data_IF_239669193749
#
_entry.id   IF_239669193749
#
_cell.length_a   1.000
_cell.length_b   1.000
_cell.length_c   1.000
_cell.angle_alpha   90.00
_cell.angle_beta   90.00
_cell.angle_gamma   90.00
#
_symmetry.space_group_name_H-M   'P 1'
#
loop_
_entity.id
_entity.type
_entity.pdbx_description
1 polymer ?
#
# COMPACT_ATOMS: atom_id res chain seq x y z
N UNK A 1 58.26 -40.93 12.11
CA UNK A 1 57.55 -40.26 13.34
C UNK A 1 56.73 -39.26 12.56
N UNK A 2 55.14 -38.94 12.98
CA UNK A 2 54.38 -37.90 11.92
C UNK A 2 54.54 -36.80 12.83
N UNK A 3 54.55 -35.46 12.13
CA UNK A 3 54.26 -34.35 12.23
C UNK A 3 53.01 -33.23 12.01
N UNK A 4 51.99 -33.43 12.14
CA UNK A 4 50.86 -33.04 12.02
C UNK A 4 51.21 -30.90 12.18
N UNK A 5 50.41 -30.59 11.26
CA UNK A 5 50.45 -29.11 11.62
C UNK A 5 49.15 -28.47 11.20
N UNK A 6 48.31 -27.62 12.15
CA UNK A 6 47.05 -27.66 13.10
C UNK A 6 46.44 -26.63 12.23
N UNK A 7 44.87 -27.27 11.82
CA UNK A 7 44.07 -25.90 10.75
C UNK A 7 43.99 -24.81 11.68
N UNK A 8 44.13 -23.64 10.94
CA UNK A 8 43.98 -22.57 11.89
C UNK A 8 42.77 -21.88 10.20
N UNK A 9 41.33 -22.16 10.17
CA UNK A 9 40.16 -21.56 9.48
C UNK A 9 40.21 -20.19 10.62
N UNK A 10 40.58 -19.12 10.58
CA UNK A 10 39.79 -17.77 10.66
C UNK A 10 38.73 -17.43 9.99
N UNK A 11 37.09 -17.91 10.36
CA UNK A 11 36.13 -17.75 9.92
C UNK A 11 35.57 -16.40 10.37
N UNK A 12 36.12 -15.19 9.37
CA UNK A 12 35.74 -13.79 9.90
C UNK A 12 33.96 -13.91 9.56
N UNK A 13 32.89 -14.05 10.48
CA UNK A 13 31.47 -13.85 10.04
C UNK A 13 31.41 -12.58 10.47
N UNK A 14 31.64 -11.37 9.97
CA UNK A 14 31.60 -10.20 10.31
C UNK A 14 29.87 -9.69 9.14
N UNK A 15 28.73 -9.24 10.09
CA UNK A 15 27.96 -8.43 8.73
C UNK A 15 26.85 -8.79 8.05
N UNK A 16 25.72 -9.27 8.12
CA UNK A 16 24.58 -9.61 7.38
C UNK A 16 23.64 -9.02 8.17
N UNK A 17 23.54 -7.85 8.90
CA UNK A 17 22.52 -7.36 9.45
C UNK A 17 22.10 -5.94 9.06
N UNK A 18 22.86 -5.57 8.19
CA UNK A 18 22.59 -3.66 7.48
C UNK A 18 21.55 -3.72 6.47
N UNK A 19 21.03 -5.22 5.74
CA UNK A 19 20.24 -5.26 4.31
C UNK A 19 18.76 -4.93 5.05
N UNK A 20 18.44 -5.14 5.86
CA UNK A 20 16.60 -5.12 6.03
C UNK A 20 15.97 -4.02 6.04
N UNK A 21 17.08 -2.59 6.52
CA UNK A 21 16.42 -2.07 6.81
C UNK A 21 16.18 -1.08 5.38
N UNK A 22 17.51 -1.32 4.49
CA UNK A 22 17.17 -0.78 3.00
C UNK A 22 16.23 -1.11 2.59
N UNK A 23 15.70 -2.78 2.68
CA UNK A 23 15.06 -3.28 1.80
C UNK A 23 13.86 -2.62 2.38
N UNK A 24 13.71 -2.57 3.24
CA UNK A 24 12.33 -1.86 3.83
C UNK A 24 11.93 -0.58 2.92
N UNK A 25 13.29 0.69 3.12
CA UNK A 25 12.72 1.89 2.04
C UNK A 25 12.69 1.84 0.87
N UNK A 26 13.57 0.80 0.02
CA UNK A 26 13.15 0.97 -1.57
C UNK A 26 11.58 0.13 -1.70
N UNK A 27 11.04 -1.02 -0.79
CA UNK A 27 9.71 -1.52 -0.61
C UNK A 27 8.50 -0.68 -0.55
N UNK A 28 8.72 0.30 0.53
CA UNK A 28 8.06 1.51 0.53
C UNK A 28 7.84 2.39 -0.07
N UNK A 29 9.25 2.77 -1.09
CA UNK A 29 8.62 3.35 -2.46
C UNK A 29 8.48 3.06 -3.70
N UNK A 30 8.39 1.65 -3.77
CA UNK A 30 7.80 1.21 -4.68
C UNK A 30 6.02 1.40 -4.17
N UNK A 31 5.93 0.25 -3.15
CA UNK A 31 4.20 0.25 -2.93
C UNK A 31 3.62 1.80 -2.96
N UNK A 32 4.08 2.86 -2.41
CA UNK A 32 3.89 3.92 -2.49
C UNK A 32 3.22 4.55 -3.78
N UNK A 33 4.25 4.11 -4.69
CA UNK A 33 4.12 4.75 -6.40
C UNK A 33 3.04 3.96 -7.03
N UNK A 34 2.82 2.76 -6.47
CA UNK A 34 1.71 1.64 -6.80
C UNK A 34 0.63 2.08 -5.96
N UNK A 35 0.44 2.70 -5.00
CA UNK A 35 -0.45 3.25 -4.50
C UNK A 35 -1.35 4.65 -5.07
N UNK A 36 -0.32 5.61 -5.23
CA UNK A 36 -0.69 6.40 -6.11
C UNK A 36 -1.30 6.16 -7.56
N UNK A 37 -0.72 5.15 -8.37
CA UNK A 37 -0.97 4.55 -9.54
C UNK A 37 -2.71 3.64 -9.28
N UNK A 38 -3.22 2.93 -8.54
CA UNK A 38 -4.35 2.72 -8.09
C UNK A 38 -5.00 3.36 -7.48
N UNK A 39 -4.67 4.77 -7.32
CA UNK A 39 -5.44 5.37 -6.58
C UNK A 39 -6.09 6.38 -7.69
N UNK A 40 -5.07 6.68 -8.32
CA UNK A 40 -5.78 7.28 -9.98
C UNK A 40 -6.43 6.71 -10.69
N UNK A 41 -6.21 5.51 -10.67
CA UNK A 41 -7.15 4.37 -11.90
C UNK A 41 -8.73 4.10 -11.22
N UNK A 42 -8.85 4.52 -10.00
CA UNK A 42 -9.82 4.30 -9.10
C UNK A 42 -10.89 5.67 -9.39
N UNK A 43 -10.19 6.89 -9.52
CA UNK A 43 -10.81 7.99 -9.87
C UNK A 43 -11.26 7.75 -11.29
N UNK A 44 -10.46 7.34 -11.99
CA UNK A 44 -10.62 7.13 -13.47
C UNK A 44 -11.93 6.34 -13.99
N UNK A 45 -12.00 5.33 -13.19
CA UNK A 45 -13.33 4.10 -12.82
C UNK A 45 -14.41 4.59 -12.63
N UNK A 46 -14.41 5.82 -11.85
CA UNK A 46 -15.46 6.86 -11.40
C UNK A 46 -15.77 7.79 -12.16
N UNK A 47 -14.69 8.34 -13.04
CA UNK A 47 -15.37 9.09 -13.98
C UNK A 47 -15.71 8.42 -15.47
N UNK A 48 -15.25 7.42 -15.58
CA UNK A 48 -15.69 6.20 -16.95
C UNK A 48 -17.26 5.07 -15.98
N UNK A 49 -17.47 5.90 -15.05
CA UNK A 49 -18.98 4.74 -14.36
C UNK A 49 -19.79 5.60 -15.31
N UNK A 50 -20.74 5.42 -16.37
CA UNK A 50 -22.02 6.29 -16.42
C UNK A 50 -23.29 5.28 -16.86
N UNK A 51 -24.11 5.62 -16.33
CA UNK A 51 -25.80 4.70 -16.70
C UNK A 51 -26.29 4.62 -15.03
N UNK A 52 -27.04 3.19 -15.24
CA UNK A 52 -27.73 2.67 -14.02
C UNK A 52 -26.93 2.75 -12.67
N UNK A 53 -27.74 3.13 -11.33
CA UNK A 53 -26.92 3.39 -10.11
C UNK A 53 -26.76 1.45 -9.60
N UNK A 54 -27.24 0.42 -10.28
CA UNK A 54 -26.82 -1.07 -9.93
C UNK A 54 -25.38 -0.93 -10.83
N UNK A 55 -24.86 -0.62 -11.80
CA UNK A 55 -23.76 -0.51 -11.87
C UNK A 55 -22.63 0.35 -11.35
N UNK A 56 -23.20 1.48 -11.10
CA UNK A 56 -22.46 2.46 -9.96
C UNK A 56 -22.06 1.97 -8.73
N UNK A 57 -23.17 1.04 -8.19
CA UNK A 57 -23.33 0.72 -7.17
C UNK A 57 -21.65 -0.58 -7.30
N UNK A 58 -21.43 -1.31 -7.98
CA UNK A 58 -20.53 -2.15 -8.15
C UNK A 58 -19.05 -1.29 -8.63
N UNK A 59 -19.33 -0.09 -9.56
CA UNK A 59 -17.66 0.86 -9.37
C UNK A 59 -17.51 1.30 -7.56
N UNK A 60 -18.53 2.18 -6.79
CA UNK A 60 -18.47 2.66 -5.55
C UNK A 60 -17.75 1.66 -4.60
N UNK A 61 -18.18 0.18 -4.41
CA UNK A 61 -17.85 -0.45 -3.77
C UNK A 61 -16.10 -0.77 -4.05
N UNK A 62 -15.71 -1.36 -5.45
CA UNK A 62 -14.34 -1.38 -5.62
C UNK A 62 -13.75 0.26 -5.20
N UNK A 63 -14.29 1.24 -5.62
CA UNK A 63 -13.49 2.36 -5.15
C UNK A 63 -12.93 2.60 -3.48
N UNK A 64 -13.78 2.41 -3.06
CA UNK A 64 -13.74 2.10 -1.33
C UNK A 64 -12.99 1.17 -0.98
N UNK A 65 -12.56 0.14 -1.41
CA UNK A 65 -11.66 -0.84 -1.88
C UNK A 65 -10.49 -0.92 -1.79
N UNK A 66 -10.01 0.23 -3.18
CA UNK A 66 -9.28 0.07 -2.99
C UNK A 66 -8.55 1.68 -2.29
N UNK A 67 -9.80 2.66 -2.05
CA UNK A 67 -9.16 3.57 -1.05
C UNK A 67 -8.59 3.03 0.26
N UNK A 68 -9.07 1.74 0.94
CA UNK A 68 -8.77 1.35 1.98
C UNK A 68 -6.93 0.66 1.82
N UNK A 69 -7.26 -0.36 0.86
CA UNK A 69 -5.91 -0.70 0.43
C UNK A 69 -4.67 0.71 0.44
N UNK A 70 -4.93 1.49 -0.22
CA UNK A 70 -4.26 2.69 -0.81
C UNK A 70 -3.94 3.44 0.97
N UNK A 71 -4.81 3.30 1.78
CA UNK A 71 -4.45 4.19 3.13
C UNK A 71 -3.85 3.33 4.07
N UNK A 72 -3.71 1.87 3.98
CA UNK A 72 -3.00 0.95 4.46
C UNK A 72 -1.41 1.14 4.07
N UNK A 73 -1.24 1.55 2.83
CA UNK A 73 -0.01 1.59 2.34
C UNK A 73 0.61 3.31 2.53
N UNK A 74 -0.34 3.76 2.69
CA UNK A 74 0.10 5.46 2.87
C UNK A 74 0.29 5.58 4.85
N UNK A 75 -0.05 4.34 5.38
CA UNK A 75 -0.65 4.30 6.96
C UNK A 75 1.36 3.47 7.43
N UNK A 76 1.60 3.12 6.18
CA UNK A 76 3.24 2.32 6.84
C UNK A 76 3.99 2.69 6.00
N UNK A 77 4.15 3.49 5.29
CA UNK A 77 5.49 3.62 4.21
C UNK A 77 5.81 5.46 4.14
N UNK A 78 4.65 5.79 4.63
CA UNK A 78 4.81 7.63 4.90
C UNK A 78 4.80 7.96 6.33
N UNK A 79 5.29 9.21 6.35
CA UNK A 79 5.78 9.83 7.95
C UNK A 79 4.83 11.56 7.52
N UNK A 80 5.08 12.13 8.96
CA UNK A 80 5.12 13.46 8.99
C UNK A 80 3.82 13.98 7.94
N UNK A 81 3.89 15.21 7.77
CA UNK A 81 2.57 16.15 6.57
C UNK A 81 2.43 14.90 5.99
N UNK A 82 2.64 14.45 5.16
CA UNK A 82 2.75 13.45 3.73
C UNK A 82 2.07 12.77 4.18
N UNK A 83 2.25 12.26 5.31
CA UNK A 83 0.74 11.45 5.59
C UNK A 83 -0.04 11.26 5.91
N UNK A 84 -0.28 12.50 6.68
CA UNK A 84 -1.60 13.07 7.43
C UNK A 84 -2.35 13.64 5.96
N UNK A 85 -1.63 14.46 4.78
CA UNK A 85 -2.68 14.73 3.81
C UNK A 85 -2.84 13.20 3.03
N UNK A 86 -1.99 12.56 2.47
CA UNK A 86 -2.31 11.61 1.67
C UNK A 86 -3.82 10.84 2.44
N UNK A 87 -3.15 10.45 3.90
CA UNK A 87 -4.39 9.75 4.46
C UNK A 87 -5.82 10.32 4.33
N UNK A 88 -6.19 11.64 4.82
CA UNK A 88 -7.11 12.37 4.55
C UNK A 88 -7.70 12.53 3.41
N UNK A 89 -6.94 12.36 2.29
CA UNK A 89 -7.23 12.93 0.92
C UNK A 89 -8.65 11.46 0.70
N UNK A 90 -7.64 9.96 0.89
CA UNK A 90 -8.00 8.80 0.66
C UNK A 90 -9.22 8.17 1.45
N UNK A 91 -9.13 8.46 3.16
CA UNK A 91 -10.27 7.90 3.85
C UNK A 91 -11.14 9.55 3.83
N UNK A 92 -11.09 10.36 3.01
CA UNK A 92 -12.25 11.21 3.06
C UNK A 92 -12.76 10.75 1.58
N UNK A 93 -12.37 10.09 0.72
CA UNK A 93 -12.98 9.69 -0.06
C UNK A 93 -13.55 8.01 -0.13
N UNK A 94 -13.06 7.30 0.69
CA UNK A 94 -13.86 6.36 1.37
C UNK A 94 -14.87 6.55 2.22
N UNK A 95 -15.18 7.42 2.96
CA UNK A 95 -16.10 7.82 3.80
C UNK A 95 -17.28 8.45 2.68
N UNK A 96 -16.79 9.20 1.81
CA UNK A 96 -18.00 9.91 1.06
C UNK A 96 -18.72 8.33 0.40
N UNK A 97 -17.92 7.67 -0.60
CA UNK A 97 -18.46 6.60 -1.36
C UNK A 97 -19.25 5.53 -0.52
N UNK A 98 -18.69 5.38 0.84
CA UNK A 98 -19.55 4.38 1.84
C UNK A 98 -20.59 5.20 1.92
N UNK A 99 -20.66 6.30 1.97
CA UNK A 99 -22.17 6.61 2.50
C UNK A 99 -22.79 6.81 1.31
N UNK A 100 -23.00 7.37 0.20
CA UNK A 100 -23.03 7.18 -0.98
C UNK A 100 -23.74 5.25 -0.99
N UNK A 101 -23.19 4.51 -0.75
CA UNK A 101 -23.32 3.60 -0.86
C UNK A 101 -24.18 2.82 -0.35
N UNK A 102 -23.96 3.55 1.10
CA UNK A 102 -25.37 2.45 2.15
C UNK A 102 -26.80 3.63 1.56
N UNK A 103 -26.64 4.50 0.86
CA UNK A 103 -28.00 5.39 0.36
C UNK A 103 -28.58 4.79 -0.93
N UNK A 104 -27.91 4.06 -1.41
CA UNK A 104 -28.24 4.22 -2.68
C UNK A 104 -28.08 2.63 -3.13
N UNK A 105 -27.42 1.56 -2.53
CA UNK A 105 -26.98 0.14 -2.87
C UNK A 105 -27.55 -0.94 -2.20
N UNK A 106 -28.02 -0.35 -1.42
CA UNK A 106 -28.80 -1.43 0.03
C UNK A 106 -27.16 -1.85 0.75
N UNK A 107 -27.45 -2.23 1.94
CA UNK A 107 -26.50 -2.86 2.85
C UNK A 107 -26.24 -4.43 2.41
N UNK A 108 -25.12 -4.34 2.00
CA UNK A 108 -24.47 -5.76 1.46
C UNK A 108 -24.79 -6.27 0.29
#
# INVERSE_FOLDING_TARGET
>A
MPRTRFVVSVVILAGLSGSAWAQGDATCGRDVLVAQSMQRQALEQLEQADGDDAKNCRVWRRHVDTMRRVASVYGRCLSGSERAQRLAQVQGSDREFSAAIKARCGGH
#
